data_IF_623192468980
#
_entry.id   IF_623192468980
#
_cell.length_a   1.000
_cell.length_b   1.000
_cell.length_c   1.000
_cell.angle_alpha   90.00
_cell.angle_beta   90.00
_cell.angle_gamma   90.00
#
_symmetry.space_group_name_H-M   'P 1'
#
loop_
_entity.id
_entity.type
_entity.pdbx_description
1 polymer ?
#
# COMPACT_ATOMS: atom_id res chain seq x y z
N UNK A 1 -7.50 -9.69 15.41
CA UNK A 1 -7.30 -8.55 15.07
C UNK A 1 -7.43 -8.36 13.26
N UNK A 2 -7.03 -6.64 13.10
CA UNK A 2 -7.79 -6.55 11.74
C UNK A 2 -6.27 -7.05 10.63
N UNK A 3 -7.03 -7.02 9.57
CA UNK A 3 -6.66 -6.64 8.07
C UNK A 3 -5.23 -5.42 8.03
N UNK A 4 -3.86 -5.83 7.97
CA UNK A 4 -3.06 -4.49 7.81
C UNK A 4 -2.25 -5.01 7.10
N UNK A 5 -1.48 -3.83 6.29
CA UNK A 5 -0.53 -3.90 5.03
C UNK A 5 0.99 -3.36 5.49
N UNK A 6 1.48 -4.84 5.37
CA UNK A 6 3.28 -4.55 5.88
C UNK A 6 4.09 -4.51 4.77
N UNK A 7 5.15 -3.72 4.15
CA UNK A 7 6.17 -3.63 3.39
C UNK A 7 7.44 -4.48 3.66
N UNK A 8 8.52 -4.70 2.73
CA UNK A 8 9.65 -4.75 3.16
C UNK A 8 10.54 -4.38 2.24
N UNK A 9 11.84 -3.41 2.06
CA UNK A 9 12.30 -3.72 0.56
C UNK A 9 13.09 -4.80 0.58
N UNK A 10 13.01 -5.03 -1.24
CA UNK A 10 13.88 -6.50 -1.43
C UNK A 10 15.37 -5.67 -2.51
N UNK A 11 16.09 -6.66 -2.29
CA UNK A 11 17.23 -6.17 -2.96
C UNK A 11 17.31 -6.69 -4.33
N UNK A 12 17.38 -5.66 -5.45
CA UNK A 12 17.19 -5.81 -6.76
C UNK A 12 18.06 -7.15 -7.70
N UNK A 13 18.65 -7.88 -7.21
CA UNK A 13 19.17 -9.45 -7.34
C UNK A 13 17.69 -10.23 -7.54
N UNK A 14 17.43 -10.22 -5.78
CA UNK A 14 16.75 -10.63 -5.19
C UNK A 14 14.90 -10.59 -5.93
N UNK A 15 14.87 -9.80 -6.55
CA UNK A 15 13.24 -9.21 -7.15
C UNK A 15 12.54 -10.74 -7.52
N UNK A 16 13.17 -11.33 -8.54
CA UNK A 16 12.56 -12.66 -9.35
C UNK A 16 12.50 -13.21 -8.65
N UNK A 17 13.27 -14.11 -7.62
CA UNK A 17 13.12 -14.92 -6.43
C UNK A 17 12.17 -14.60 -5.75
N UNK A 18 11.54 -13.76 -5.58
CA UNK A 18 10.75 -12.85 -4.48
C UNK A 18 9.22 -12.89 -5.02
N UNK A 19 9.38 -12.80 -6.52
CA UNK A 19 8.49 -12.94 -7.42
C UNK A 19 7.92 -14.09 -7.55
N UNK A 20 8.80 -15.60 -7.43
CA UNK A 20 8.15 -16.65 -7.41
C UNK A 20 7.58 -17.31 -5.88
N UNK A 21 8.12 -16.60 -4.95
CA UNK A 21 7.69 -17.03 -3.46
C UNK A 21 7.92 -15.68 -2.25
N UNK A 22 6.87 -14.71 -2.50
CA UNK A 22 6.52 -14.07 -1.69
C UNK A 22 6.72 -14.21 -0.38
N UNK A 23 6.33 -15.16 0.29
CA UNK A 23 6.29 -14.96 1.43
C UNK A 23 7.70 -15.25 1.98
N UNK A 24 8.47 -16.52 1.49
CA UNK A 24 9.95 -16.68 2.06
C UNK A 24 10.45 -15.21 2.19
N UNK A 25 10.01 -13.98 1.59
CA UNK A 25 10.55 -12.68 2.10
C UNK A 25 10.05 -11.94 3.29
N UNK A 26 9.02 -12.69 3.85
CA UNK A 26 7.93 -12.13 4.63
C UNK A 26 7.89 -12.78 5.84
N UNK A 27 7.82 -12.02 7.08
CA UNK A 27 7.85 -12.84 8.37
C UNK A 27 6.88 -13.69 8.97
N UNK A 28 7.09 -14.57 9.37
CA UNK A 28 5.93 -15.86 9.45
C UNK A 28 5.40 -15.09 11.09
N UNK A 29 4.71 -14.52 11.05
CA UNK A 29 3.73 -14.32 12.25
C UNK A 29 2.30 -15.07 12.77
N UNK A 30 2.31 -15.98 14.00
CA UNK A 30 1.55 -16.42 14.93
C UNK A 30 0.30 -15.64 14.87
N UNK A 31 -0.87 -16.38 14.85
CA UNK A 31 -2.23 -15.88 14.62
C UNK A 31 -2.14 -14.61 15.70
N UNK A 32 -3.12 -14.12 15.36
CA UNK A 32 -3.17 -12.63 16.85
C UNK A 32 -1.86 -11.62 16.70
N UNK A 33 -0.73 -11.79 16.25
CA UNK A 33 0.10 -10.87 16.19
C UNK A 33 0.52 -9.72 15.45
N UNK A 34 1.13 -9.08 15.90
CA UNK A 34 1.35 -7.54 14.93
C UNK A 34 2.60 -7.85 14.32
N UNK A 35 2.69 -7.40 13.16
CA UNK A 35 3.88 -7.21 12.74
C UNK A 35 5.06 -6.56 13.29
N UNK A 36 6.09 -6.90 12.92
CA UNK A 36 7.38 -6.75 13.28
C UNK A 36 7.47 -4.85 12.75
N UNK A 37 7.78 -3.95 13.36
CA UNK A 37 8.35 -2.80 12.73
C UNK A 37 9.60 -2.47 12.96
N UNK A 38 10.33 -3.40 11.30
CA UNK A 38 11.89 -2.86 11.75
C UNK A 38 11.74 -1.37 10.98
N UNK A 39 12.99 -0.83 11.15
CA UNK A 39 13.36 0.68 10.65
C UNK A 39 13.00 0.84 9.18
N UNK A 40 13.52 -0.12 8.24
CA UNK A 40 12.83 -0.30 6.90
C UNK A 40 11.48 -0.95 6.63
N UNK A 41 10.76 -1.14 7.47
CA UNK A 41 8.94 -1.41 6.33
C UNK A 41 8.35 -0.28 6.71
N UNK A 42 7.10 -0.59 6.12
CA UNK A 42 6.30 0.52 5.76
C UNK A 42 5.02 -0.81 5.97
N UNK A 43 4.62 0.54 7.76
CA UNK A 43 3.46 -0.24 8.20
C UNK A 43 1.88 0.34 8.34
N UNK A 44 1.22 0.02 7.45
CA UNK A 44 -0.42 0.89 7.29
C UNK A 44 -1.55 0.14 8.00
N UNK A 45 -2.04 0.47 8.69
CA UNK A 45 -3.43 -0.24 9.73
C UNK A 45 -4.32 0.13 8.35
N UNK A 46 -5.75 -0.61 9.14
CA UNK A 46 -6.88 -0.58 8.43
C UNK A 46 -6.78 0.36 7.38
N UNK A 47 -6.87 1.75 7.78
CA UNK A 47 -7.13 2.64 6.78
C UNK A 47 -6.15 2.82 5.34
N UNK A 48 -5.24 1.98 5.40
CA UNK A 48 -4.62 1.48 3.86
C UNK A 48 -6.02 1.44 2.38
N UNK A 49 -6.47 1.09 3.07
CA UNK A 49 -8.18 0.97 2.04
C UNK A 49 -8.34 2.20 1.36
N UNK A 50 -7.97 3.32 1.98
CA UNK A 50 -8.70 4.94 1.99
C UNK A 50 -7.86 5.27 1.32
N UNK A 51 -6.48 4.86 1.34
CA UNK A 51 -5.84 5.62 0.93
C UNK A 51 -5.50 4.59 -1.02
N UNK A 52 -5.85 3.63 -0.92
CA UNK A 52 -6.30 2.34 -2.10
C UNK A 52 -6.98 3.46 -2.97
N UNK A 53 -8.14 3.50 -2.48
CA UNK A 53 -9.14 4.11 -2.68
C UNK A 53 -9.24 5.27 -3.54
N UNK A 54 -8.91 6.08 -2.97
CA UNK A 54 -8.27 7.59 -3.54
C UNK A 54 -6.85 7.27 -4.45
N UNK A 55 -6.28 6.56 -4.94
CA UNK A 55 -5.22 6.30 -5.79
C UNK A 55 -5.75 5.36 -7.19
N UNK A 56 -7.00 4.83 -6.91
CA UNK A 56 -7.41 3.68 -8.35
C UNK A 56 -8.43 4.87 -8.65
N UNK A 57 -9.04 5.82 -8.29
CA UNK A 57 -10.02 7.13 -8.88
C UNK A 57 -9.61 7.61 -9.91
N UNK A 58 -10.50 8.16 -10.57
CA UNK A 58 -11.76 7.55 -10.91
C UNK A 58 -11.86 6.14 -11.54
N UNK A 59 -12.86 5.23 -11.24
CA UNK A 59 -12.39 3.69 -11.44
C UNK A 59 -12.63 3.81 -13.24
N UNK A 60 -13.54 4.44 -14.04
CA UNK A 60 -13.73 4.60 -15.32
C UNK A 60 -11.98 4.58 -16.43
N UNK A 61 -10.86 5.07 -15.35
CA UNK A 61 -8.85 5.31 -15.77
C UNK A 61 -8.86 4.18 -14.71
N UNK A 62 -7.80 4.15 -15.90
CA UNK A 62 -6.51 3.18 -15.32
C UNK A 62 -5.81 3.88 -13.90
N UNK A 63 -5.73 3.08 -13.12
CA UNK A 63 -5.35 3.88 -12.13
C UNK A 63 -3.71 3.99 -11.52
N UNK A 64 -3.60 5.42 -11.05
CA UNK A 64 -2.80 5.83 -11.07
C UNK A 64 -1.76 4.63 -10.78
N UNK A 65 0.28 4.95 -10.71
CA UNK A 65 1.06 4.40 -10.86
C UNK A 65 1.46 3.60 -8.85
N UNK A 66 1.20 4.52 -8.17
CA UNK A 66 0.61 4.36 -7.01
C UNK A 66 -0.15 3.62 -6.13
N UNK A 67 -1.00 3.08 -7.03
CA UNK A 67 -1.89 2.42 -7.07
C UNK A 67 -1.56 0.54 -6.51
N UNK A 68 -0.51 0.55 -7.20
CA UNK A 68 0.30 -0.34 -7.05
C UNK A 68 1.09 -1.04 -5.90
N UNK A 69 1.06 -0.12 -5.31
CA UNK A 69 1.74 -0.27 -3.80
C UNK A 69 0.58 -0.81 -2.92
N UNK A 70 -0.49 -1.02 -3.22
CA UNK A 70 -1.81 -0.93 -2.66
C UNK A 70 -3.23 -1.74 -2.99
N UNK A 71 -2.07 -2.08 -4.51
CA UNK A 71 -3.42 -3.11 -5.03
C UNK A 71 -4.46 -4.55 -4.84
N UNK A 72 -3.87 -4.97 -3.64
CA UNK A 72 -4.45 -5.97 -3.42
C UNK A 72 -5.91 -5.70 -2.63
N UNK A 73 -6.13 -7.20 -2.21
CA UNK A 73 -7.70 -7.46 -1.47
C UNK A 73 -7.35 -8.83 -0.76
N UNK A 74 -7.49 -8.91 0.26
CA UNK A 74 -7.90 -10.02 0.63
C UNK A 74 -9.16 -10.97 0.45
N UNK A 75 -9.03 -12.41 0.61
CA UNK A 75 -10.05 -13.13 0.51
C UNK A 75 -10.37 -13.87 1.40
N UNK A 76 -11.64 -13.68 2.00
CA UNK A 76 -12.45 -14.90 2.56
C UNK A 76 -12.09 -16.33 2.80
N UNK A 77 -11.43 -16.85 3.72
CA UNK A 77 -11.57 -18.38 3.74
C UNK A 77 -11.69 -18.96 5.45
N UNK A 78 -12.50 -19.78 5.03
CA UNK A 78 -13.20 -20.35 6.50
C UNK A 78 -13.45 -18.98 7.39
N UNK A 79 -12.95 -19.27 8.29
CA UNK A 79 -12.51 -18.36 9.79
C UNK A 79 -11.56 -17.60 9.63
N UNK A 80 -11.08 -17.26 8.52
CA UNK A 80 -9.78 -16.20 7.91
C UNK A 80 -9.98 -15.63 7.13
N UNK A 81 -8.29 -15.01 6.44
CA UNK A 81 -8.30 -14.27 5.23
C UNK A 81 -6.86 -14.97 4.85
N UNK A 82 -7.05 -14.96 3.34
CA UNK A 82 -6.33 -15.23 2.57
C UNK A 82 -5.45 -13.93 2.44
N UNK A 83 -3.87 -13.54 2.67
CA UNK A 83 -3.30 -12.35 2.69
C UNK A 83 -3.26 -11.78 1.06
N UNK A 84 -3.09 -11.15 0.62
CA UNK A 84 -2.66 -10.92 -1.00
C UNK A 84 -1.15 -10.45 -0.62
N UNK A 85 -0.53 -11.24 -1.19
CA UNK A 85 1.33 -10.80 -1.47
C UNK A 85 1.50 -10.44 -3.17
N UNK A 86 2.25 -9.28 -2.79
CA UNK A 86 2.71 -8.81 -3.92
C UNK A 86 4.37 -8.34 -4.30
N UNK A 87 5.25 -8.37 -5.24
CA UNK A 87 6.59 -8.35 -5.21
C UNK A 87 6.55 -6.89 -6.15
N UNK A 88 6.75 -5.97 -6.18
CA UNK A 88 7.80 -4.97 -7.39
C UNK A 88 9.09 -4.34 -7.20
N UNK A 89 9.29 -4.26 -8.44
CA UNK A 89 10.48 -4.03 -8.75
C UNK A 89 11.34 -2.97 -8.58
N UNK A 90 12.45 -2.70 -8.91
CA UNK A 90 12.81 -1.38 -9.01
C UNK A 90 12.00 -0.02 -9.78
N UNK A 91 12.27 -0.96 -11.01
CA UNK A 91 11.13 0.08 -12.01
C UNK A 91 9.66 0.79 -11.48
N UNK A 92 8.92 -0.25 -10.88
CA UNK A 92 7.87 -0.22 -10.36
C UNK A 92 7.98 0.99 -9.18
N UNK A 93 8.87 1.04 -8.11
CA UNK A 93 9.17 1.37 -7.59
C UNK A 93 9.51 2.88 -7.61
N UNK A 94 10.63 3.03 -8.57
CA UNK A 94 10.69 4.65 -9.16
C UNK A 94 9.35 5.27 -9.77
N UNK A 95 8.78 4.36 -10.45
CA UNK A 95 7.28 4.72 -10.60
C UNK A 95 6.36 5.00 -9.98
N UNK A 96 6.06 4.56 -8.55
CA UNK A 96 5.28 4.42 -7.43
C UNK A 96 5.87 5.61 -7.00
N UNK A 97 7.16 5.71 -6.77
CA UNK A 97 7.54 7.09 -6.13
C UNK A 97 7.46 8.28 -6.82
N UNK A 98 8.13 8.40 -7.93
CA UNK A 98 7.98 9.44 -8.88
C UNK A 98 6.13 10.24 -8.82
N UNK A 99 5.59 8.95 -8.71
CA UNK A 99 3.89 9.68 -8.65
C UNK A 99 3.59 10.10 -7.35
N UNK A 100 3.76 9.61 -6.33
CA UNK A 100 3.84 9.53 -4.79
C UNK A 100 4.36 11.07 -4.54
N UNK A 101 5.37 11.55 -4.83
CA UNK A 101 5.67 12.59 -4.90
C UNK A 101 5.14 13.84 -5.40
N UNK A 102 4.11 13.72 -6.48
CA UNK A 102 3.04 14.61 -7.42
C UNK A 102 1.85 14.50 -6.97
N UNK A 103 1.40 13.57 -5.70
CA UNK A 103 0.14 13.72 -5.34
C UNK A 103 -0.06 14.62 -4.49
N UNK A 104 -1.25 15.40 -4.85
CA UNK A 104 -1.65 16.46 -4.04
C UNK A 104 -3.54 16.03 -3.65
N UNK A 105 -2.98 15.82 -2.59
CA UNK A 105 -4.26 14.60 -1.61
C UNK A 105 -5.73 15.96 -1.49
N UNK A 106 -5.25 17.17 -1.69
CA UNK A 106 -6.85 18.11 -1.41
C UNK A 106 -7.67 18.08 -2.77
N UNK A 107 -6.64 18.33 -3.92
CA UNK A 107 -7.24 17.84 -4.68
C UNK A 107 -8.06 16.46 -4.84
N UNK A 108 -7.20 16.00 -4.84
CA UNK A 108 -8.25 14.18 -5.07
C UNK A 108 -9.25 13.99 -4.02
N UNK A 109 -9.43 14.63 -2.54
CA UNK A 109 -10.46 14.88 -1.88
C UNK A 109 -11.77 15.39 -2.40
N UNK A 110 -11.42 16.39 -3.12
CA UNK A 110 -12.35 17.79 -4.20
C UNK A 110 -12.91 16.57 -4.97
N UNK A 111 -11.83 15.85 -5.61
CA UNK A 111 -12.80 15.15 -7.43
C UNK A 111 -13.16 14.04 -6.36
N UNK A 112 -12.52 13.39 -5.18
CA UNK A 112 -13.53 12.39 -4.93
C UNK A 112 -14.83 12.22 -4.19
N UNK A 113 -15.04 13.65 -3.39
CA UNK A 113 -16.37 13.64 -2.86
C UNK A 113 -17.49 13.95 -3.84
N UNK A 114 -17.63 14.78 -4.97
CA UNK A 114 -18.24 14.34 -6.13
C UNK A 114 -18.70 12.92 -6.43
N UNK A 115 -17.57 12.35 -6.47
CA UNK A 115 -17.82 10.47 -7.01
C UNK A 115 -18.49 9.48 -6.17
N UNK A 116 -18.53 9.64 -4.53
CA UNK A 116 -19.33 9.13 -3.51
C UNK A 116 -20.26 9.22 -3.22
N UNK A 117 -21.17 8.66 -2.13
CA UNK A 117 -21.91 9.27 -1.37
C UNK A 117 -21.68 10.50 -0.32
N UNK A 118 -22.78 11.31 0.26
CA UNK A 118 -22.57 12.23 0.77
C UNK A 118 -21.59 11.48 2.42
N UNK A 119 -22.31 10.21 2.71
CA UNK A 119 -22.02 9.27 4.20
C UNK A 119 -20.56 8.52 3.73
N UNK A 120 -19.97 8.10 2.44
CA UNK A 120 -19.10 7.93 2.42
C UNK A 120 -17.97 9.52 2.42
N UNK A 121 -18.42 9.99 2.02
CA UNK A 121 -17.41 11.21 1.76
C UNK A 121 -17.27 11.58 3.33
N UNK A 122 -17.96 11.56 4.54
CA UNK A 122 -17.81 11.92 5.69
C UNK A 122 -17.11 10.97 6.64
N UNK A 123 -17.20 9.96 6.36
CA UNK A 123 -16.61 8.53 7.00
C UNK A 123 -15.26 9.26 6.33
N UNK A 124 -14.93 9.50 5.49
CA UNK A 124 -13.52 9.54 4.79
C UNK A 124 -12.78 11.14 5.35
N UNK A 125 -13.57 12.19 5.74
CA UNK A 125 -13.08 13.27 6.03
C UNK A 125 -12.75 13.00 7.51
N UNK A 126 -13.17 12.15 8.33
CA UNK A 126 -13.03 11.51 9.72
C UNK A 126 -11.41 10.76 9.80
N UNK A 127 -11.35 10.72 8.34
CA UNK A 127 -10.17 9.81 8.55
C UNK A 127 -8.69 10.14 7.73
N UNK A 128 -8.55 11.23 7.04
CA UNK A 128 -7.91 12.57 6.13
C UNK A 128 -6.62 12.79 6.95
N UNK A 129 -6.44 12.95 8.05
CA UNK A 129 -5.48 12.92 8.74
C UNK A 129 -4.20 11.78 8.95
N UNK A 130 -5.42 10.67 9.18
CA UNK A 130 -4.61 9.16 8.59
C UNK A 130 -3.92 8.96 7.48
N UNK A 131 -5.25 9.22 6.44
CA UNK A 131 -4.84 9.08 5.28
C UNK A 131 -3.44 9.61 4.67
N UNK A 132 -3.08 11.07 4.95
CA UNK A 132 -1.98 11.65 4.82
C UNK A 132 -1.26 11.23 5.30
N UNK A 133 -1.01 11.11 6.62
CA UNK A 133 0.27 10.50 6.82
C UNK A 133 0.32 9.12 6.95
N UNK A 134 -0.04 8.11 6.29
CA UNK A 134 0.44 6.96 5.37
C UNK A 134 0.20 7.61 4.10
N UNK A 135 0.09 8.29 3.58
CA UNK A 135 0.79 8.33 2.01
C UNK A 135 1.69 9.15 2.39
N UNK A 136 2.02 9.79 3.43
CA UNK A 136 3.93 10.79 3.80
C UNK A 136 4.35 9.51 3.84
N UNK A 137 4.17 8.52 4.60
CA UNK A 137 5.07 7.23 5.12
C UNK A 137 5.62 6.75 4.09
N UNK A 138 4.12 6.25 2.98
CA UNK A 138 4.53 5.07 1.38
C UNK A 138 5.76 6.29 0.65
N UNK A 139 5.50 7.51 0.45
CA UNK A 139 6.44 8.44 -0.12
C UNK A 139 7.97 8.67 0.65
N UNK A 140 8.17 8.87 1.34
CA UNK A 140 9.28 8.49 2.01
C UNK A 140 10.10 7.11 2.20
N UNK A 141 9.21 6.23 2.23
CA UNK A 141 9.67 4.52 1.81
C UNK A 141 9.80 4.53 0.55
N UNK A 142 8.92 4.74 -0.12
CA UNK A 142 8.87 4.28 -1.54
C UNK A 142 10.36 5.39 -1.99
N UNK A 143 10.50 6.37 -1.39
CA UNK A 143 11.57 7.33 -1.94
C UNK A 143 13.40 6.38 -2.11
N UNK A 144 13.22 6.10 -0.49
CA UNK A 144 14.70 5.49 -0.43
C UNK A 144 14.83 4.33 -1.04
N UNK A 145 13.90 3.15 -1.23
CA UNK A 145 13.87 2.47 -2.10
C UNK A 145 14.28 2.55 -4.01
N UNK A 146 13.51 3.90 -4.14
CA UNK A 146 14.03 4.07 -5.62
C UNK A 146 15.39 5.05 -5.32
N UNK A 147 15.81 5.47 -4.65
CA UNK A 147 17.29 6.00 -4.49
C UNK A 147 18.39 4.58 -4.48
N UNK A 148 18.09 3.95 -3.60
CA UNK A 148 18.75 2.66 -3.75
C UNK A 148 18.67 1.24 -4.36
N UNK A 149 18.01 1.83 -5.63
CA UNK A 149 17.39 0.74 -6.61
C UNK A 149 17.06 -0.50 -6.30
N UNK A 150 16.04 -0.16 -5.25
CA UNK A 150 15.54 -1.78 -4.50
C UNK A 150 13.97 -2.28 -5.02
N UNK A 151 13.58 -3.03 -4.80
CA UNK A 151 12.07 -3.37 -5.12
C UNK A 151 11.84 -3.72 -3.89
N UNK A 152 10.36 -3.89 -3.85
CA UNK A 152 9.74 -4.53 -2.40
C UNK A 152 8.77 -5.56 -2.08
N UNK A 153 8.63 -6.64 -0.92
CA UNK A 153 7.40 -7.35 -0.96
C UNK A 153 6.41 -6.84 -0.10
N UNK A 154 5.43 -6.83 -0.31
CA UNK A 154 4.00 -6.41 0.55
C UNK A 154 2.76 -7.68 0.83
N UNK A 155 2.83 -7.56 2.13
CA UNK A 155 1.63 -8.31 2.38
C UNK A 155 0.21 -7.77 2.53
N UNK A 156 -0.67 -7.59 2.61
CA UNK A 156 -1.81 -7.43 2.97
C UNK A 156 -2.94 -8.60 4.17
N UNK A 157 -3.43 -8.65 4.73
CA UNK A 157 -3.58 -9.80 5.84
C UNK A 157 -3.89 -9.27 7.52
#
# INVERSE_FOLDING_TARGET
>A
MGITYFALPVPAPLVNIARINPRAFLPVLPAGHAWPNPPDALLLDKPWRDLRDLLGMPRDKPPRPAFELLRGEVKEYGYGWLPYERVLGPQDIAGVARDLARLDLAAMYQAYSSLVSPDWAAIMDGRRCTVESYARKARVFTARLAERGQGLVYSIG
#
